data_IF_535962681945
#
_entry.id   IF_535962681945
#
_cell.length_a   1.000
_cell.length_b   1.000
_cell.length_c   1.000
_cell.angle_alpha   90.00
_cell.angle_beta   90.00
_cell.angle_gamma   90.00
#
_symmetry.space_group_name_H-M   'P 1'
#
loop_
_entity.id
_entity.type
_entity.pdbx_description
1 polymer ?
#
# COMPACT_ATOMS: atom_id res chain seq x y z
N UNK A 1 -18.98 22.21 -33.11
CA UNK A 1 -19.31 21.13 -34.13
C UNK A 1 -17.86 20.38 -34.88
N UNK A 2 -16.96 21.67 -34.80
CA UNK A 2 -15.45 21.32 -35.44
C UNK A 2 -14.55 20.27 -34.11
N UNK A 3 -14.97 20.32 -33.11
CA UNK A 3 -14.01 18.75 -32.30
C UNK A 3 -14.84 17.39 -32.59
N UNK A 4 -15.97 17.32 -33.02
CA UNK A 4 -16.54 15.77 -33.82
C UNK A 4 -15.74 15.31 -34.81
N UNK A 5 -15.95 16.48 -35.64
CA UNK A 5 -15.49 16.23 -36.78
C UNK A 5 -13.91 15.70 -37.07
N UNK A 6 -13.27 16.41 -36.06
CA UNK A 6 -11.69 16.48 -35.42
C UNK A 6 -11.46 15.34 -34.49
N UNK A 7 -12.45 14.70 -33.90
CA UNK A 7 -12.50 13.40 -33.06
C UNK A 7 -12.53 11.82 -34.09
N UNK A 8 -13.72 12.48 -35.26
CA UNK A 8 -13.62 11.45 -36.11
C UNK A 8 -12.67 11.23 -36.84
N UNK A 9 -12.24 11.99 -37.73
CA UNK A 9 -11.07 12.40 -38.40
C UNK A 9 -9.73 11.47 -37.37
N UNK A 10 -9.58 11.77 -36.61
CA UNK A 10 -8.84 10.94 -35.60
C UNK A 10 -8.90 9.37 -35.26
N UNK A 11 -10.02 8.91 -35.12
CA UNK A 11 -10.17 7.23 -35.33
C UNK A 11 -9.64 6.98 -36.70
N UNK A 12 -10.18 7.52 -37.41
CA UNK A 12 -10.24 6.77 -39.41
C UNK A 12 -8.46 7.01 -39.38
N UNK A 13 -7.87 8.43 -39.19
CA UNK A 13 -6.72 8.24 -39.82
C UNK A 13 -5.92 6.99 -38.45
N UNK A 14 -5.91 7.18 -37.71
CA UNK A 14 -5.59 5.93 -36.34
C UNK A 14 -5.58 4.50 -37.02
N UNK A 15 -6.98 4.15 -37.43
CA UNK A 15 -6.87 2.72 -38.09
C UNK A 15 -5.96 2.42 -39.52
N UNK A 16 -5.64 3.72 -40.31
CA UNK A 16 -4.62 3.31 -41.41
C UNK A 16 -3.50 3.86 -40.88
N UNK A 17 -3.06 4.56 -39.95
CA UNK A 17 -1.61 5.07 -39.44
C UNK A 17 -1.29 3.31 -38.95
N UNK A 18 -1.79 3.20 -38.14
CA UNK A 18 -1.34 1.88 -37.10
C UNK A 18 -2.20 0.96 -37.29
N UNK A 19 -1.47 -0.34 -37.11
CA UNK A 19 -2.22 -1.60 -37.06
C UNK A 19 -2.12 -2.75 -36.11
N UNK A 20 -1.42 -1.84 -34.85
CA UNK A 20 -1.85 -2.45 -33.34
C UNK A 20 -2.35 -1.50 -32.60
N UNK A 21 -2.79 -1.53 -31.70
CA UNK A 21 -3.19 -0.84 -30.12
C UNK A 21 -2.55 -0.29 -29.14
N UNK A 22 -1.46 -0.38 -29.18
CA UNK A 22 -0.09 -0.03 -28.58
C UNK A 22 -0.41 1.77 -28.91
N UNK A 23 -0.58 2.55 -29.61
CA UNK A 23 -0.50 3.60 -30.19
C UNK A 23 -1.49 4.90 -29.49
N UNK A 24 -1.01 6.25 -29.51
CA UNK A 24 -1.74 7.51 -29.25
C UNK A 24 -1.56 8.49 -30.06
N UNK A 25 -2.69 9.18 -30.74
CA UNK A 25 -2.79 9.85 -32.72
C UNK A 25 -3.47 11.24 -31.54
N UNK A 26 -2.89 12.21 -31.47
CA UNK A 26 -3.17 13.51 -31.39
C UNK A 26 -3.33 14.56 -32.63
N UNK A 27 -4.71 14.60 -33.76
CA UNK A 27 -4.61 15.74 -34.57
C UNK A 27 -4.73 17.35 -33.68
N UNK A 28 -4.32 17.98 -34.12
CA UNK A 28 -4.36 19.68 -33.42
C UNK A 28 -4.57 20.14 -34.89
N UNK A 29 -5.43 21.14 -35.08
CA UNK A 29 -5.80 22.00 -36.15
C UNK A 29 -5.75 23.81 -35.04
N UNK A 30 -4.84 24.42 -35.59
CA UNK A 30 -4.92 25.53 -35.20
C UNK A 30 -5.43 26.56 -36.15
N UNK A 31 -6.76 27.25 -35.54
CA UNK A 31 -7.36 28.18 -36.34
C UNK A 31 -6.65 29.43 -36.45
N UNK A 32 -5.71 30.02 -36.39
CA UNK A 32 -4.59 31.03 -36.62
C UNK A 32 -5.37 32.36 -36.01
N UNK A 33 -6.15 32.14 -35.12
CA UNK A 33 -6.97 33.36 -33.92
C UNK A 33 -6.55 33.30 -33.03
N UNK A 34 -5.35 32.82 -32.44
CA UNK A 34 -5.21 32.61 -31.28
C UNK A 34 -6.03 31.22 -30.55
N UNK A 35 -6.18 30.51 -31.35
CA UNK A 35 -7.70 29.27 -30.26
C UNK A 35 -6.96 28.02 -31.50
N UNK A 36 -6.94 26.64 -30.85
CA UNK A 36 -6.85 25.95 -31.46
C UNK A 36 -8.09 24.90 -31.04
N UNK A 37 -8.19 23.60 -32.17
CA UNK A 37 -9.11 22.82 -31.55
C UNK A 37 -8.04 21.34 -31.79
N UNK A 38 -8.43 20.09 -31.04
CA UNK A 38 -8.35 18.99 -31.31
C UNK A 38 -9.01 17.53 -31.19
N UNK A 39 -8.34 16.58 -31.82
CA UNK A 39 -9.04 15.02 -31.88
C UNK A 39 -8.11 14.23 -31.19
N UNK A 40 -8.40 12.97 -30.71
CA UNK A 40 -7.06 11.97 -30.45
C UNK A 40 -8.12 10.91 -30.96
N UNK A 41 -7.17 9.45 -31.11
CA UNK A 41 -7.36 8.27 -31.00
C UNK A 41 -6.79 7.52 -30.00
N UNK A 42 -6.87 6.73 -29.25
CA UNK A 42 -6.49 5.71 -28.24
C UNK A 42 -6.30 4.76 -28.57
N UNK A 43 -5.54 3.64 -29.02
CA UNK A 43 -5.67 1.86 -29.19
C UNK A 43 -5.81 1.51 -27.56
N UNK A 44 -6.69 0.21 -27.72
CA UNK A 44 -7.38 -0.43 -26.45
C UNK A 44 -6.05 -0.68 -25.30
N UNK A 45 -4.87 -1.23 -25.44
CA UNK A 45 -2.93 -1.24 -24.94
C UNK A 45 -2.85 0.02 -24.51
N UNK A 46 -3.03 0.98 -25.27
CA UNK A 46 -2.48 2.57 -25.42
C UNK A 46 -3.25 3.09 -24.32
N UNK A 47 -4.63 2.71 -23.84
CA UNK A 47 -5.62 3.22 -22.76
C UNK A 47 -5.20 2.97 -21.19
N UNK A 48 -4.19 1.54 -21.20
CA UNK A 48 -3.63 1.77 -20.08
C UNK A 48 -2.92 2.88 -19.55
N UNK A 49 -2.58 3.51 -20.18
CA UNK A 49 -1.24 4.92 -19.59
C UNK A 49 -2.15 5.94 -19.85
N UNK A 50 -2.37 5.98 -21.18
CA UNK A 50 -3.29 7.16 -21.67
C UNK A 50 -5.35 7.19 -21.62
N UNK A 51 -5.23 7.15 -20.61
CA UNK A 51 -6.38 7.26 -19.87
C UNK A 51 -6.88 8.49 -19.95
N UNK A 52 -8.13 8.52 -19.40
CA UNK A 52 -9.31 10.41 -19.25
C UNK A 52 -8.35 11.22 -18.47
N UNK A 53 -7.70 10.92 -17.74
CA UNK A 53 -7.07 11.59 -16.84
C UNK A 53 -5.52 11.97 -17.89
N UNK A 54 -4.68 11.08 -18.05
CA UNK A 54 -3.86 11.09 -19.18
C UNK A 54 -4.30 12.10 -19.76
N UNK A 55 -5.15 12.14 -20.62
CA UNK A 55 -5.66 12.71 -22.11
C UNK A 55 -5.56 14.43 -21.03
N UNK A 56 -6.60 14.91 -20.31
CA UNK A 56 -6.93 15.68 -19.88
C UNK A 56 -5.48 16.37 -19.35
N UNK A 57 -4.82 16.13 -18.57
CA UNK A 57 -3.00 16.58 -18.23
C UNK A 57 -2.61 16.89 -19.08
N UNK A 58 -2.67 16.07 -20.76
CA UNK A 58 -2.43 16.70 -22.22
C UNK A 58 -2.97 17.99 -22.39
N UNK A 59 -3.85 18.04 -22.88
CA UNK A 59 -5.38 18.88 -22.93
C UNK A 59 -4.42 20.29 -22.07
N UNK A 60 -4.27 20.03 -20.88
CA UNK A 60 -3.75 21.25 -19.83
C UNK A 60 -2.39 22.02 -19.80
N UNK A 61 -1.12 20.76 -20.86
CA UNK A 61 -0.17 21.25 -21.20
C UNK A 61 -0.18 21.89 -22.19
N UNK A 62 -1.21 21.20 -23.55
CA UNK A 62 -1.42 22.24 -24.76
C UNK A 62 -1.82 23.33 -24.78
N UNK A 63 -2.69 23.56 -23.59
CA UNK A 63 -3.17 25.47 -23.24
C UNK A 63 -1.97 25.85 -23.05
N UNK A 64 -1.28 25.15 -21.95
CA UNK A 64 -0.07 26.08 -21.05
C UNK A 64 0.63 26.45 -22.21
N UNK A 65 1.25 26.03 -23.08
CA UNK A 65 2.22 26.09 -24.11
C UNK A 65 2.16 26.61 -25.39
N UNK A 66 0.59 26.72 -25.58
CA UNK A 66 0.13 26.89 -26.89
C UNK A 66 0.15 28.51 -26.94
N UNK A 67 0.20 29.12 -26.41
CA UNK A 67 0.62 30.64 -26.07
C UNK A 67 2.10 31.34 -26.18
N UNK A 68 2.86 30.80 -26.08
CA UNK A 68 4.08 30.33 -26.32
C UNK A 68 4.88 30.60 -27.45
N UNK A 69 6.12 31.03 -27.22
CA UNK A 69 6.41 31.14 -28.62
C UNK A 69 7.64 30.65 -29.11
N UNK A 70 6.91 29.09 -28.56
CA UNK A 70 7.96 27.63 -28.89
C UNK A 70 7.84 27.64 -30.47
N UNK A 71 8.93 26.79 -30.97
CA UNK A 71 8.19 25.95 -32.72
C UNK A 71 7.51 24.62 -32.25
N UNK A 72 6.85 24.54 -33.45
CA UNK A 72 5.58 23.03 -33.19
C UNK A 72 6.23 22.37 -32.53
N UNK A 73 7.50 21.57 -33.07
CA UNK A 73 8.20 20.80 -32.74
C UNK A 73 8.35 20.97 -31.20
N UNK A 74 9.12 21.80 -30.68
CA UNK A 74 9.27 22.21 -29.79
C UNK A 74 8.39 22.04 -28.25
N UNK A 75 7.34 23.02 -29.14
CA UNK A 75 5.75 22.40 -28.25
C UNK A 75 4.97 21.06 -27.84
N UNK A 76 4.83 20.48 -28.94
CA UNK A 76 4.24 18.79 -28.92
C UNK A 76 5.53 18.30 -28.29
N UNK A 77 6.60 18.26 -28.48
CA UNK A 77 7.58 17.52 -27.60
C UNK A 77 7.45 17.95 -26.02
N UNK A 78 7.18 18.95 -25.88
CA UNK A 78 7.64 19.50 -24.34
C UNK A 78 6.46 18.87 -23.79
N UNK A 79 4.82 19.28 -24.61
CA UNK A 79 3.66 18.55 -23.86
C UNK A 79 3.20 17.26 -23.70
N UNK A 80 4.34 16.59 -24.56
CA UNK A 80 4.04 15.33 -24.02
C UNK A 80 4.78 14.66 -23.45
N UNK A 81 6.21 15.54 -23.31
CA UNK A 81 7.21 14.97 -21.96
C UNK A 81 6.90 15.17 -21.01
N UNK A 82 5.81 16.55 -20.83
CA UNK A 82 5.66 17.31 -19.34
C UNK A 82 4.54 15.92 -19.06
N UNK A 83 3.74 15.93 -19.71
CA UNK A 83 2.47 14.73 -19.90
C UNK A 83 3.12 13.36 -19.31
N UNK A 84 4.01 12.85 -20.13
CA UNK A 84 4.74 11.72 -19.79
C UNK A 84 5.05 11.83 -18.02
N UNK A 85 6.07 12.41 -17.59
CA UNK A 85 6.38 12.76 -16.40
C UNK A 85 5.65 13.15 -15.11
N UNK A 86 4.37 13.86 -16.01
CA UNK A 86 3.15 14.06 -14.71
C UNK A 86 2.87 12.65 -14.45
N UNK A 87 2.27 12.04 -15.58
CA UNK A 87 1.33 10.16 -15.43
C UNK A 87 2.04 9.33 -14.65
N UNK A 88 3.86 9.48 -14.99
CA UNK A 88 4.10 9.00 -14.16
C UNK A 88 4.76 8.67 -12.99
N UNK A 89 4.82 10.12 -12.70
CA UNK A 89 4.83 10.09 -11.23
C UNK A 89 3.53 9.79 -10.24
N UNK A 90 2.29 10.33 -10.75
CA UNK A 90 1.12 9.39 -10.41
C UNK A 90 1.31 7.78 -9.85
N UNK A 91 1.42 7.17 -10.92
CA UNK A 91 1.82 5.96 -11.16
C UNK A 91 3.01 5.33 -9.77
N UNK A 92 3.94 5.87 -9.65
CA UNK A 92 4.81 5.50 -9.00
C UNK A 92 4.79 5.66 -7.32
N UNK A 93 3.76 6.80 -6.86
CA UNK A 93 2.79 7.23 -5.45
C UNK A 93 2.04 6.08 -4.74
N UNK A 94 1.42 5.35 -5.36
CA UNK A 94 0.36 4.79 -4.52
C UNK A 94 0.64 3.63 -4.15
N UNK A 95 2.09 2.62 -4.69
CA UNK A 95 2.58 1.22 -4.22
C UNK A 95 3.43 1.16 -3.06
N UNK A 96 3.78 2.10 -2.59
CA UNK A 96 4.67 2.27 -1.52
C UNK A 96 3.99 2.54 -0.14
N UNK A 97 2.59 3.35 -0.04
CA UNK A 97 1.64 3.51 0.88
C UNK A 97 0.80 2.16 0.95
N UNK A 98 0.68 1.52 0.05
CA UNK A 98 -0.32 0.52 0.68
C UNK A 98 0.35 -0.64 1.26
N UNK A 99 1.25 -0.60 0.91
CA UNK A 99 2.44 -1.87 1.27
C UNK A 99 2.60 -1.57 2.54
N UNK A 100 2.85 -0.43 2.73
CA UNK A 100 3.22 -0.13 4.55
C UNK A 100 1.72 0.19 5.32
N UNK A 101 0.93 -0.02 4.56
CA UNK A 101 0.07 0.28 5.72
C UNK A 101 -0.50 -1.51 6.05
N UNK A 102 -0.47 -2.23 5.13
CA UNK A 102 -0.42 -3.57 5.37
C UNK A 102 0.77 -4.34 6.07
N UNK A 103 1.91 -3.84 6.19
CA UNK A 103 2.46 -4.11 7.39
C UNK A 103 2.21 -4.03 8.33
N UNK A 104 1.86 -2.12 8.47
CA UNK A 104 1.57 -1.72 10.12
C UNK A 104 0.45 -2.61 10.57
N UNK A 105 -0.38 -2.60 9.77
CA UNK A 105 -1.74 -3.73 9.91
C UNK A 105 -1.18 -5.41 10.93
N UNK A 106 -0.55 -6.08 9.73
CA UNK A 106 0.44 -6.83 10.21
C UNK A 106 0.84 -7.01 11.71
N UNK A 107 1.80 -6.03 11.94
CA UNK A 107 2.68 -5.48 13.23
C UNK A 107 1.38 -5.60 14.33
N UNK A 108 0.70 -4.91 13.91
CA UNK A 108 -0.37 -4.44 15.42
C UNK A 108 -0.94 -5.92 15.44
N UNK A 109 -1.97 -7.03 14.18
CA UNK A 109 -2.23 -8.19 14.72
C UNK A 109 -1.34 -8.87 15.62
N UNK A 110 0.22 -9.09 15.77
CA UNK A 110 0.90 -10.13 15.89
C UNK A 110 1.69 -9.06 17.75
N UNK A 111 1.48 -8.30 17.89
CA UNK A 111 1.19 -7.36 18.66
C UNK A 111 0.56 -7.98 19.92
N UNK A 112 -0.64 -7.70 19.37
CA UNK A 112 -2.34 -8.21 20.29
C UNK A 112 -2.27 -9.42 20.70
N UNK A 113 -1.50 -10.47 18.97
CA UNK A 113 -1.71 -12.12 19.76
C UNK A 113 -0.61 -12.41 20.81
N UNK A 114 0.28 -11.96 20.62
CA UNK A 114 1.41 -11.79 21.97
C UNK A 114 0.97 -11.69 23.57
N UNK A 115 0.41 -9.74 23.06
CA UNK A 115 -0.06 -9.36 24.57
C UNK A 115 -1.49 -10.68 25.21
N UNK A 116 -2.15 -11.12 23.99
CA UNK A 116 -3.10 -12.20 24.35
C UNK A 116 -2.87 -13.56 25.40
N UNK A 117 -1.38 -14.24 24.36
CA UNK A 117 -0.95 -15.33 24.83
C UNK A 117 -0.04 -15.11 26.37
N UNK A 118 0.21 -13.44 26.51
CA UNK A 118 1.34 -13.46 27.90
C UNK A 118 0.04 -13.13 29.04
N UNK A 119 -0.78 -12.28 28.91
CA UNK A 119 -2.22 -12.13 29.71
C UNK A 119 -2.62 -14.11 29.99
N UNK A 120 -2.68 -14.82 29.10
CA UNK A 120 -3.61 -16.48 29.36
C UNK A 120 -2.51 -17.40 29.88
N UNK A 121 -0.81 -16.73 30.00
CA UNK A 121 -0.12 -17.20 30.76
C UNK A 121 -0.18 -16.78 32.62
N UNK A 122 -0.50 -15.69 32.35
CA UNK A 122 -0.24 -15.03 33.67
C UNK A 122 -1.19 -15.81 34.55
N UNK A 123 -2.54 -15.60 33.62
CA UNK A 123 -4.01 -16.32 34.34
C UNK A 123 -3.59 -17.71 34.60
N UNK A 124 -2.59 -18.45 34.26
CA UNK A 124 -2.95 -20.18 34.32
C UNK A 124 -1.70 -19.91 35.47
N UNK A 125 -0.65 -19.37 36.00
CA UNK A 125 -0.21 -19.19 36.75
C UNK A 125 -0.68 -18.66 38.20
N UNK A 126 -1.54 -17.91 38.21
CA UNK A 126 -2.40 -17.29 39.02
C UNK A 126 -3.34 -18.61 39.63
N UNK A 127 -3.90 -19.34 38.73
CA UNK A 127 -4.68 -20.38 39.03
C UNK A 127 -3.90 -21.73 39.48
N UNK A 128 -3.29 -21.50 39.49
CA UNK A 128 -1.52 -22.55 40.02
C UNK A 128 -1.58 -22.38 41.34
N UNK A 129 -1.08 -20.84 41.51
CA UNK A 129 -1.21 -20.53 42.62
C UNK A 129 -2.21 -20.93 43.85
N UNK A 130 -3.13 -20.27 43.49
CA UNK A 130 -4.65 -19.98 43.97
C UNK A 130 -4.69 -21.80 44.38
N UNK A 131 -4.82 -22.61 43.76
CA UNK A 131 -5.17 -24.39 44.11
C UNK A 131 -3.72 -24.80 44.58
N UNK A 132 -2.57 -24.08 44.63
CA UNK A 132 -1.75 -24.64 45.61
C UNK A 132 -2.19 -24.18 47.27
N UNK A 133 -2.21 -22.91 47.08
CA UNK A 133 -2.73 -22.59 48.16
C UNK A 133 -4.17 -23.04 48.86
N UNK A 134 -5.25 -23.02 48.27
CA UNK A 134 -6.09 -24.13 48.66
C UNK A 134 -5.81 -25.07 48.57
N UNK A 135 -5.24 -26.12 48.32
CA UNK A 135 -4.55 -27.69 48.97
C UNK A 135 -3.68 -27.78 50.36
N UNK A 136 -2.66 -26.67 50.45
CA UNK A 136 -2.53 -26.20 51.70
C UNK A 136 -3.17 -26.09 53.25
N UNK A 137 -4.49 -25.23 52.69
CA UNK A 137 -5.78 -24.69 53.58
C UNK A 137 -6.44 -25.92 53.93
N UNK A 138 -6.29 -26.78 53.21
CA UNK A 138 -7.19 -28.37 53.24
C UNK A 138 -6.78 -29.21 53.78
N UNK A 139 -5.16 -29.16 54.31
CA UNK A 139 -4.62 -30.14 54.81
C UNK A 139 -4.70 -30.00 56.20
N UNK A 140 -5.00 -31.21 56.60
CA UNK A 140 -5.00 -30.90 58.03
C UNK A 140 -3.76 -31.00 58.82
N UNK A 141 -4.01 -30.18 60.01
CA UNK A 141 -2.82 -29.91 60.61
C UNK A 141 -2.32 -31.07 61.12
N UNK A 142 -2.88 -32.17 61.38
CA UNK A 142 -2.48 -33.31 62.46
C UNK A 142 -1.28 -34.38 61.55
N UNK A 143 -0.90 -33.95 60.29
CA UNK A 143 -0.44 -34.53 59.43
C UNK A 143 1.20 -34.10 59.13
N UNK A 144 1.32 -32.78 60.27
CA UNK A 144 2.36 -31.43 60.86
C UNK A 144 3.14 -32.17 61.48
N UNK A 145 2.45 -32.70 62.08
CA UNK A 145 2.48 -33.62 63.78
C UNK A 145 3.93 -35.50 63.17
N UNK A 146 3.93 -35.64 62.23
CA UNK A 146 5.09 -36.54 61.82
C UNK A 146 6.36 -35.95 62.03
N UNK A 147 7.55 -36.56 63.68
CA UNK A 147 8.69 -35.92 63.22
C UNK A 147 9.40 -36.65 62.31
N UNK A 148 9.20 -37.68 61.43
CA UNK A 148 9.80 -38.13 60.01
C UNK A 148 10.10 -36.45 59.28
N UNK A 149 9.49 -36.33 59.13
CA UNK A 149 9.59 -34.71 57.97
C UNK A 149 10.19 -33.83 58.35
N UNK A 150 10.76 -33.25 59.79
CA UNK A 150 11.57 -33.04 60.26
C UNK A 150 12.95 -33.33 60.25
N UNK A 151 13.04 -34.40 60.57
CA UNK A 151 14.04 -35.58 60.11
C UNK A 151 14.96 -34.91 58.48
N UNK A 152 13.91 -35.07 57.84
CA UNK A 152 14.14 -35.59 56.26
C UNK A 152 14.37 -33.50 55.67
N UNK A 153 14.06 -33.02 56.93
CA UNK A 153 14.09 -31.23 56.05
C UNK A 153 15.63 -31.24 56.85
N UNK A 154 15.91 -31.86 58.05
CA UNK A 154 17.22 -31.63 58.14
C UNK A 154 18.39 -32.16 57.83
N UNK A 155 18.27 -33.28 57.03
CA UNK A 155 19.11 -33.88 56.10
C UNK A 155 19.29 -33.45 54.90
N UNK A 156 18.02 -32.91 54.23
CA UNK A 156 18.13 -31.68 53.29
C UNK A 156 19.27 -30.56 53.18
N UNK A 157 19.32 -29.97 54.47
CA UNK A 157 20.14 -28.45 54.71
C UNK A 157 21.05 -28.95 55.06
N UNK A 158 21.94 -29.90 55.83
CA UNK A 158 22.88 -30.39 56.23
C UNK A 158 24.06 -30.72 55.13
N UNK A 159 23.18 -31.57 53.83
CA UNK A 159 23.64 -31.44 52.81
C UNK A 159 24.35 -30.78 51.81
N UNK A 160 23.56 -29.25 52.24
CA UNK A 160 23.96 -28.08 51.45
C UNK A 160 25.19 -27.05 51.61
N UNK A 161 25.64 -27.50 52.98
CA UNK A 161 26.90 -26.59 53.61
C UNK A 161 27.92 -27.18 52.94
N UNK A 162 28.04 -28.57 52.56
CA UNK A 162 29.21 -29.36 52.22
C UNK A 162 29.85 -28.98 50.53
N UNK A 163 29.66 -27.87 50.14
CA UNK A 163 29.86 -27.90 48.46
C UNK A 163 30.04 -26.36 48.76
#
# INVERSE_FOLDING_TARGET
>A
MLGVVLQQFAEQEYDKLFTDEGHFLLVFCDTGSGSYNCGYAVGSQAKTIMDSEAVSVLADYLDRYYSSDMEDEEFFSTAFQKTGERIMTVTKSQTPTVIIVFVIAAAVVVVVFLLYRWREKARAEKRRRDKEMEDILQTPLDKFSDEDEAENLAKKYEKKDEK
#
